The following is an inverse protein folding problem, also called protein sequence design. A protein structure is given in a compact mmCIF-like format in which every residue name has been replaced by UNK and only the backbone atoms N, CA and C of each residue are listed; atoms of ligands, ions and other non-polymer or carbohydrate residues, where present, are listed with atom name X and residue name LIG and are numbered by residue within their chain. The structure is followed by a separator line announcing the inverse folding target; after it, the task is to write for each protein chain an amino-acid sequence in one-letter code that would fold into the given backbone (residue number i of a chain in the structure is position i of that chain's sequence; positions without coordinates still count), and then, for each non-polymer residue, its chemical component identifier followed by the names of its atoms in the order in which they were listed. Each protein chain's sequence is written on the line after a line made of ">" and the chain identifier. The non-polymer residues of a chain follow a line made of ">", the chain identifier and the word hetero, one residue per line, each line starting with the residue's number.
data_IF_159149333820
#
_entry.id   IF_159149333820
#
_cell.length_a   1.000
_cell.length_b   1.000
_cell.length_c   1.000
_cell.angle_alpha   90.00
_cell.angle_beta   90.00
_cell.angle_gamma   90.00
#
_symmetry.space_group_name_H-M   'P 1'
#
loop_
_entity.id
_entity.type
_entity.pdbx_description
1 polymer ?
#
# COMPACT_ATOMS: atom_id res chain seq x y z
N UNK A 1 -6.20 -14.46 -4.06
CA UNK A 1 -5.54 -13.60 -3.23
C UNK A 1 -4.20 -12.83 -4.25
N UNK A 2 -3.54 -13.60 -5.18
CA UNK A 2 -2.82 -13.04 -6.05
C UNK A 2 -3.77 -12.17 -7.13
N UNK A 3 -4.98 -12.02 -7.39
CA UNK A 3 -5.64 -11.44 -8.55
C UNK A 3 -5.60 -9.94 -8.27
N UNK A 4 -6.07 -10.01 -7.07
CA UNK A 4 -6.52 -8.54 -6.22
C UNK A 4 -5.22 -7.64 -5.69
N UNK A 5 -3.91 -8.30 -5.74
CA UNK A 5 -2.64 -7.57 -5.81
C UNK A 5 -2.34 -7.45 -6.91
N UNK A 6 -1.96 -8.12 -7.98
CA UNK A 6 -1.57 -7.74 -9.64
C UNK A 6 -2.70 -6.86 -9.82
N UNK A 7 -3.92 -6.44 -9.54
CA UNK A 7 -4.58 -5.36 -10.26
C UNK A 7 -4.16 -4.30 -9.45
N UNK A 8 -3.97 -4.11 -8.29
CA UNK A 8 -3.36 -3.37 -7.04
C UNK A 8 -1.87 -2.14 -7.38
N UNK A 9 -1.36 -3.57 -8.30
CA UNK A 9 0.08 -3.28 -8.77
C UNK A 9 -0.06 -2.48 -10.00
N UNK A 10 -1.19 -2.77 -11.13
CA UNK A 10 -1.38 -2.51 -12.21
C UNK A 10 -2.28 -1.22 -12.37
N UNK A 11 -2.90 -0.59 -11.40
CA UNK A 11 -3.28 0.26 -11.08
C UNK A 11 -2.05 1.49 -10.58
N UNK A 12 -1.44 0.94 -9.25
CA UNK A 12 -0.57 1.67 -9.07
C UNK A 12 0.70 2.47 -9.85
N UNK A 13 0.56 1.66 -10.90
CA UNK A 13 1.79 1.71 -12.27
C UNK A 13 0.81 3.02 -12.95
N UNK A 14 -0.44 3.28 -13.02
CA UNK A 14 -0.86 4.08 -13.56
C UNK A 14 -0.38 5.46 -12.75
N UNK A 15 -0.44 5.80 -11.62
CA UNK A 15 -0.65 6.70 -10.61
C UNK A 15 0.52 7.50 -10.92
N UNK A 16 1.56 8.72 -10.30
CA UNK A 16 2.10 9.53 -11.14
C UNK A 16 3.43 8.96 -10.37
N UNK A 17 3.40 8.56 -9.04
CA UNK A 17 4.55 7.58 -8.23
C UNK A 17 4.82 6.74 -8.68
N UNK A 18 3.79 5.96 -9.32
CA UNK A 18 3.50 4.18 -9.95
C UNK A 18 5.10 4.40 -10.97
N UNK A 19 4.31 5.44 -12.02
CA UNK A 19 5.29 5.48 -13.19
C UNK A 19 6.22 6.17 -13.28
N UNK A 20 6.98 6.87 -11.94
CA UNK A 20 8.34 7.91 -11.76
C UNK A 20 8.94 6.38 -11.35
N UNK A 21 8.50 5.96 -10.68
CA UNK A 21 9.09 4.46 -9.63
C UNK A 21 9.16 3.14 -11.23
N UNK A 22 8.76 3.35 -12.29
CA UNK A 22 8.75 2.40 -13.39
C UNK A 22 10.73 1.86 -13.60
N UNK A 23 10.76 1.14 -12.46
CA UNK A 23 12.47 1.31 -12.30
C UNK A 23 13.06 0.33 -10.72
N UNK A 24 11.96 1.27 -9.84
CA UNK A 24 12.19 1.38 -8.29
C UNK A 24 11.90 -0.16 -7.87
N UNK A 25 12.80 -1.17 -7.32
CA UNK A 25 12.73 -2.24 -6.96
C UNK A 25 11.33 -2.58 -5.46
N UNK A 26 10.51 -1.79 -5.71
CA UNK A 26 9.02 -1.66 -4.45
C UNK A 26 8.78 -2.79 -4.63
N UNK A 27 9.77 -3.46 -3.64
CA UNK A 27 8.99 -5.37 -3.27
C UNK A 27 7.52 -5.03 -2.25
N UNK A 28 6.59 -5.37 -3.34
CA UNK A 28 5.47 -5.34 -2.97
C UNK A 28 4.82 -6.47 -1.90
N UNK A 29 5.86 -7.54 -2.42
CA UNK A 29 5.44 -9.19 -2.08
C UNK A 29 7.34 -9.15 -0.98
N UNK A 30 7.41 -8.44 -0.53
CA UNK A 30 8.71 -8.39 0.85
C UNK A 30 7.88 -9.35 2.02
N UNK A 31 8.66 -10.25 2.41
CA UNK A 31 8.39 -11.04 2.92
C UNK A 31 8.80 -10.38 4.57
N UNK A 32 7.78 -10.07 5.20
CA UNK A 32 7.86 -9.41 6.68
C UNK A 32 8.76 -10.41 7.45
N UNK A 33 10.10 -9.72 7.53
CA UNK A 33 11.40 -10.49 8.30
C UNK A 33 10.92 -10.22 9.77
N UNK A 34 10.47 -9.42 10.11
CA UNK A 34 10.12 -9.30 12.07
C UNK A 34 8.67 -8.84 12.19
N UNK A 35 8.23 -9.29 13.56
CA UNK A 35 7.01 -9.53 14.01
C UNK A 35 5.97 -7.74 14.18
N UNK A 36 7.02 -7.19 14.41
CA UNK A 36 6.70 -5.66 14.30
C UNK A 36 5.27 -5.65 12.77
N UNK A 37 6.14 -5.97 11.90
CA UNK A 37 5.27 -5.30 10.68
C UNK A 37 4.19 -6.59 10.48
N UNK A 38 4.03 -7.44 11.25
CA UNK A 38 2.32 -8.08 10.90
C UNK A 38 1.41 -7.12 11.61
N UNK A 39 2.00 -5.97 12.31
CA UNK A 39 0.62 -4.95 12.81
C UNK A 39 0.77 -3.95 11.43
N UNK A 40 1.21 -3.96 10.60
CA UNK A 40 1.14 -2.98 9.31
C UNK A 40 0.52 -3.48 8.16
N UNK A 41 0.10 -2.75 7.05
CA UNK A 41 -0.09 -3.35 6.14
C UNK A 41 0.23 -2.23 5.32
N UNK A 42 1.01 -2.45 3.67
CA UNK A 42 1.43 -1.55 2.54
C UNK A 42 0.31 -1.15 1.91
N UNK A 43 0.20 0.30 1.69
CA UNK A 43 -0.98 0.99 1.28
C UNK A 43 -0.44 1.70 0.55
N UNK A 44 -1.31 2.23 -0.48
CA UNK A 44 -1.07 3.64 -1.74
C UNK A 44 -1.42 4.79 -1.53
N UNK A 45 -1.58 6.23 -1.32
CA UNK A 45 -2.22 7.22 -1.37
C UNK A 45 -3.26 7.09 -2.68
N UNK A 46 -4.05 7.47 -2.68
CA UNK A 46 -5.20 7.34 -4.24
C UNK A 46 -4.97 8.06 -5.18
N UNK A 47 -4.76 8.95 -5.05
CA UNK A 47 -4.41 10.25 -5.68
C UNK A 47 -3.04 10.39 -5.97
N UNK A 48 -2.31 10.01 -5.36
CA UNK A 48 -0.50 10.46 -5.97
C UNK A 48 0.08 8.93 -5.96
N UNK A 49 -0.37 8.10 -5.51
CA UNK A 49 0.19 6.38 -5.80
C UNK A 49 1.56 6.61 -4.74
N UNK A 50 1.74 7.40 -3.73
CA UNK A 50 3.00 7.51 -2.43
C UNK A 50 2.54 6.28 -1.85
N UNK A 51 3.22 5.45 -2.00
CA UNK A 51 4.17 4.25 -0.93
C UNK A 51 3.86 4.33 0.53
N UNK A 52 2.70 4.07 1.38
CA UNK A 52 2.89 3.93 2.80
C UNK A 52 2.56 2.69 3.65
N UNK A 53 2.65 2.49 4.82
CA UNK A 53 2.07 1.99 5.40
C UNK A 53 1.11 1.87 6.92
N UNK A 54 -0.39 1.37 6.97
CA UNK A 54 -0.69 1.89 7.88
C UNK A 54 -0.87 0.82 8.95
N UNK A 55 -1.02 1.11 10.28
CA UNK A 55 -0.73 0.24 11.86
C UNK A 55 -2.60 -0.52 11.41
N UNK A 56 -2.37 -1.58 11.87
CA UNK A 56 -3.78 -2.26 12.17
C UNK A 56 -4.08 -1.76 13.33
N UNK A 57 -3.00 -1.83 14.15
CA UNK A 57 -3.64 -1.82 15.66
C UNK A 57 -3.94 -0.45 16.63
N UNK A 58 -3.26 0.41 15.67
CA UNK A 58 -2.68 1.72 16.27
C UNK A 58 -4.72 2.41 15.85
N UNK A 59 -5.78 1.88 15.59
CA UNK A 59 -7.11 2.53 15.67
C UNK A 59 -7.67 3.39 16.90
N UNK A 60 -7.20 4.59 16.91
CA UNK A 60 -8.36 5.56 16.67
C UNK A 60 -9.15 6.04 15.83
N UNK A 61 -10.15 5.83 15.71
CA UNK A 61 -10.81 6.60 14.28
C UNK A 61 -11.06 8.06 14.23
N UNK A 62 -10.06 8.60 15.12
CA UNK A 62 -10.23 10.19 14.82
C UNK A 62 -8.79 10.95 14.30
N UNK A 63 -8.19 10.31 14.93
CA UNK A 63 -6.30 10.62 13.97
C UNK A 63 -5.87 10.10 12.77
N UNK A 64 -7.03 8.83 12.23
CA UNK A 64 -6.95 8.69 10.54
C UNK A 64 -7.48 10.28 9.77
N UNK A 65 -6.46 10.79 9.32
CA UNK A 65 -7.23 11.37 7.88
C UNK A 65 -7.78 9.81 7.55
N UNK A 66 -8.45 10.18 6.96
CA UNK A 66 -9.64 9.57 5.74
C UNK A 66 -8.98 9.82 4.73
N UNK A 67 -7.58 10.19 3.89
CA UNK A 67 -7.23 10.52 2.91
C UNK A 67 -7.07 8.94 2.50
N UNK A 68 -7.73 8.40 1.75
CA UNK A 68 -7.42 7.92 0.73
C UNK A 68 -6.68 7.06 -0.10
N UNK A 69 -6.35 6.25 1.07
CA UNK A 69 -5.22 4.93 0.88
C UNK A 69 -5.84 4.03 0.24
N UNK A 70 -5.39 2.93 -0.60
CA UNK A 70 -5.68 1.57 -1.41
C UNK A 70 -4.63 0.89 -0.62
N UNK A 71 -5.31 -0.10 0.33
CA UNK A 71 -4.38 -1.62 0.48
C UNK A 71 -4.23 -2.55 -0.93
N UNK A 72 -3.86 -3.30 -0.84
CA UNK A 72 -3.04 -4.15 -1.91
C UNK A 72 -4.07 -5.57 -1.72
N UNK A 73 -4.68 -5.75 -0.85
CA UNK A 73 -5.89 -6.91 -0.65
C UNK A 73 -7.56 -6.34 -0.60
N UNK A 74 -7.79 -5.12 -0.86
CA UNK A 74 -9.27 -4.63 -1.39
C UNK A 74 -9.22 -5.28 -2.43
N UNK A 75 -10.42 -5.93 -2.58
CA UNK A 75 -10.85 -6.68 -4.10
C UNK A 75 -12.15 -5.44 -4.31
#
# INVERSE_FOLDING_TARGET
>A
MEDSRKQFVEWWLTTGYGKQQEGGNIHWDGKKTSDIWQNFEQVAHERTGQVKVMCTKCSSKEDQLAETFKPPNET
#
